data_IF_697626617465
#
_entry.id   IF_697626617465
#
_cell.length_a   1.000
_cell.length_b   1.000
_cell.length_c   1.000
_cell.angle_alpha   90.00
_cell.angle_beta   90.00
_cell.angle_gamma   90.00
#
_symmetry.space_group_name_H-M   'P 1'
#
loop_
_entity.id
_entity.type
_entity.pdbx_description
1 polymer ?
#
# COMPACT_ATOMS: atom_id res chain seq x y z
N UNK A 1 0.61 -48.97 18.36
CA UNK A 1 -0.77 -48.11 17.87
C UNK A 1 -1.09 -48.68 17.02
N UNK A 2 -2.79 -48.69 17.00
CA UNK A 2 -3.53 -48.98 15.72
C UNK A 2 -3.20 -47.92 14.72
N UNK A 3 -3.13 -48.27 13.53
CA UNK A 3 -3.23 -47.24 12.26
C UNK A 3 -4.55 -46.25 12.50
N UNK A 4 -5.30 -46.41 12.66
CA UNK A 4 -6.42 -45.40 13.22
C UNK A 4 -6.06 -44.29 14.05
N UNK A 5 -5.55 -45.04 14.70
CA UNK A 5 -4.67 -43.96 16.20
C UNK A 5 -4.00 -42.73 15.62
N UNK A 6 -2.66 -43.29 14.69
CA UNK A 6 -1.98 -42.53 14.16
C UNK A 6 -2.95 -41.20 12.85
N UNK A 7 -3.54 -41.95 12.55
CA UNK A 7 -4.46 -41.08 11.52
C UNK A 7 -5.13 -40.05 11.87
N UNK A 8 -5.46 -40.61 13.49
CA UNK A 8 -6.36 -39.38 14.41
C UNK A 8 -5.38 -38.36 14.24
N UNK A 9 -4.31 -38.49 14.90
CA UNK A 9 -3.43 -37.67 15.54
C UNK A 9 -2.80 -36.78 14.10
N UNK A 10 -2.58 -37.58 13.06
CA UNK A 10 -2.18 -36.99 11.73
C UNK A 10 -3.34 -35.59 11.13
N UNK A 11 -4.76 -36.13 11.64
CA UNK A 11 -6.01 -35.01 11.21
C UNK A 11 -5.79 -33.84 12.60
N UNK A 12 -5.77 -34.44 13.66
CA UNK A 12 -5.57 -33.68 14.56
C UNK A 12 -4.75 -32.34 14.68
N UNK A 13 -3.77 -32.45 14.42
CA UNK A 13 -1.86 -32.08 13.63
C UNK A 13 -2.67 -31.15 12.54
N UNK A 14 -3.16 -31.59 11.71
CA UNK A 14 -3.39 -30.58 9.95
C UNK A 14 -4.82 -29.70 10.70
N UNK A 15 -5.58 -30.15 11.49
CA UNK A 15 -6.34 -28.89 12.04
C UNK A 15 -6.17 -28.15 12.44
N UNK A 16 -4.85 -28.39 13.55
CA UNK A 16 -4.59 -27.35 14.77
C UNK A 16 -3.64 -26.12 13.80
N UNK A 17 -3.01 -26.86 13.03
CA UNK A 17 -2.27 -26.30 11.62
C UNK A 17 -2.83 -25.25 10.90
N UNK A 18 -4.20 -25.95 10.33
CA UNK A 18 -5.62 -24.82 9.68
C UNK A 18 -5.74 -23.94 10.22
N UNK A 19 -6.42 -24.35 11.87
CA UNK A 19 -6.64 -23.38 12.58
C UNK A 19 -5.32 -21.95 12.90
N UNK A 20 -4.27 -21.95 13.10
CA UNK A 20 -3.45 -21.26 13.24
C UNK A 20 -3.31 -20.35 12.22
N UNK A 21 -3.42 -21.49 11.01
CA UNK A 21 -3.10 -19.94 9.42
C UNK A 21 -4.42 -18.72 9.55
N UNK A 22 -5.23 -19.81 9.66
CA UNK A 22 -6.87 -19.36 9.73
C UNK A 22 -7.30 -18.14 10.73
N UNK A 23 -6.27 -18.55 12.23
CA UNK A 23 -5.95 -16.70 12.80
C UNK A 23 -5.67 -16.06 12.79
N UNK A 24 -4.03 -15.93 12.20
CA UNK A 24 -3.09 -15.21 11.55
C UNK A 24 -3.52 -14.47 10.05
N UNK A 25 -4.21 -14.89 9.51
CA UNK A 25 -4.92 -14.39 8.34
C UNK A 25 -6.25 -13.60 8.59
N UNK A 26 -6.58 -13.65 9.61
CA UNK A 26 -7.38 -12.84 10.64
C UNK A 26 -7.22 -11.38 11.38
N UNK A 27 -6.18 -12.36 11.53
CA UNK A 27 -5.07 -10.47 12.48
C UNK A 27 -4.84 -9.95 11.91
N UNK A 28 -4.12 -10.19 10.33
CA UNK A 28 -3.60 -9.68 9.45
C UNK A 28 -4.56 -8.79 8.79
N UNK A 29 -5.89 -9.23 8.16
CA UNK A 29 -6.46 -8.67 7.95
C UNK A 29 -7.36 -7.84 8.31
N UNK A 30 -7.49 -7.96 9.71
CA UNK A 30 -7.87 -6.55 10.50
C UNK A 30 -6.92 -5.29 10.61
N UNK A 31 -5.40 -5.72 10.72
CA UNK A 31 -4.61 -4.76 10.54
C UNK A 31 -4.53 -3.86 9.44
N UNK A 32 -4.47 -4.73 8.48
CA UNK A 32 -4.88 -4.08 6.96
C UNK A 32 -5.73 -3.06 7.04
N UNK A 33 -6.97 -4.10 7.62
CA UNK A 33 -8.41 -2.95 7.44
C UNK A 33 -8.34 -1.70 8.15
N UNK A 34 -7.27 -1.86 9.40
CA UNK A 34 -7.50 -0.50 10.06
C UNK A 34 -6.44 0.46 9.42
N UNK A 35 -5.58 -0.04 8.71
CA UNK A 35 -3.97 1.19 8.25
C UNK A 35 -5.00 1.71 6.81
N UNK A 36 -4.24 2.86 7.03
CA UNK A 36 -4.70 4.03 6.19
C UNK A 36 -3.34 4.93 5.23
N UNK A 37 -2.53 4.60 5.64
CA UNK A 37 -1.32 5.51 5.49
C UNK A 37 -0.57 4.23 4.37
N UNK A 38 -0.89 4.36 2.71
CA UNK A 38 -0.45 3.90 1.88
C UNK A 38 1.34 3.03 1.59
N UNK A 39 2.16 3.49 1.85
CA UNK A 39 3.41 3.34 2.39
C UNK A 39 3.40 2.14 3.79
N UNK A 40 2.85 2.43 5.00
CA UNK A 40 2.81 1.49 6.11
C UNK A 40 2.10 0.40 5.83
N UNK A 41 0.96 0.51 4.80
CA UNK A 41 0.12 -0.49 4.25
C UNK A 41 0.69 -1.50 3.61
N UNK A 42 1.68 -1.02 2.62
CA UNK A 42 2.44 -1.72 1.79
C UNK A 42 3.30 -2.32 2.06
N UNK A 43 4.26 -1.63 3.71
CA UNK A 43 5.02 -2.47 4.05
C UNK A 43 4.65 -3.55 5.34
N UNK A 44 2.97 -3.50 5.41
CA UNK A 44 2.35 -4.32 6.04
C UNK A 44 2.26 -5.76 5.12
N UNK A 45 1.96 -5.28 4.23
CA UNK A 45 1.56 -6.46 3.37
C UNK A 45 2.20 -7.70 3.13
N UNK A 46 3.82 -6.43 2.93
CA UNK A 46 5.24 -7.50 2.83
C UNK A 46 5.31 -7.90 3.49
N UNK A 47 5.51 -7.47 4.95
CA UNK A 47 6.33 -8.07 6.18
C UNK A 47 5.51 -9.60 6.61
N UNK A 48 3.70 -9.20 6.14
CA UNK A 48 3.17 -10.14 6.43
C UNK A 48 3.13 -11.85 5.89
N UNK A 49 3.15 -11.21 4.51
CA UNK A 49 3.11 -12.27 3.35
C UNK A 49 4.67 -13.07 3.27
N UNK A 50 5.50 -12.18 3.64
CA UNK A 50 6.93 -13.03 4.01
C UNK A 50 6.96 -13.96 5.45
N UNK A 51 6.39 -13.82 6.15
CA UNK A 51 6.09 -13.98 7.79
C UNK A 51 5.32 -15.53 7.49
N UNK A 52 4.20 -15.17 7.07
CA UNK A 52 3.31 -16.46 6.78
C UNK A 52 4.29 -17.80 5.76
N UNK A 53 4.92 -17.24 5.20
CA UNK A 53 5.87 -18.03 3.94
C UNK A 53 7.14 -18.63 4.34
N UNK A 54 7.96 -17.82 5.14
CA UNK A 54 9.25 -18.26 5.61
C UNK A 54 9.45 -17.47 4.56
N UNK A 55 9.54 -16.25 3.68
CA UNK A 55 9.91 -15.83 2.38
C UNK A 55 11.56 -14.98 3.06
N UNK A 56 12.37 -15.11 2.44
CA UNK A 56 13.92 -13.99 2.43
C UNK A 56 13.45 -12.75 1.73
N UNK A 57 13.37 -12.67 0.91
CA UNK A 57 13.10 -11.04 0.46
C UNK A 57 11.54 -11.25 -0.58
N UNK A 58 11.31 -9.92 -0.92
CA UNK A 58 9.77 -10.21 -1.18
C UNK A 58 10.04 -8.72 -1.90
N UNK A 59 8.98 -8.20 -2.85
CA UNK A 59 8.72 -6.62 -4.01
C UNK A 59 7.04 -6.50 -3.79
N UNK A 60 6.59 -5.44 -3.82
CA UNK A 60 4.98 -5.12 -4.21
C UNK A 60 5.29 -4.51 -5.11
N UNK A 61 4.57 -4.57 -6.02
CA UNK A 61 4.37 -3.63 -7.55
C UNK A 61 2.99 -3.06 -7.61
N UNK A 62 2.81 -2.22 -8.39
CA UNK A 62 1.44 -1.75 -8.33
C UNK A 62 1.09 -1.57 -9.83
N UNK A 63 0.22 -2.09 -10.60
CA UNK A 63 -0.35 -1.51 -11.71
C UNK A 63 -0.73 -0.39 -11.82
N UNK A 64 -0.14 0.60 -12.88
CA UNK A 64 -0.17 2.02 -13.00
C UNK A 64 -0.92 1.82 -14.55
N UNK A 65 -1.95 2.14 -14.77
CA UNK A 65 -3.04 2.32 -16.32
C UNK A 65 -2.61 3.81 -17.02
N UNK A 66 -2.05 3.46 -17.91
CA UNK A 66 -1.62 4.70 -18.84
C UNK A 66 -3.09 5.94 -19.14
N UNK A 67 -2.78 7.07 -19.41
CA UNK A 67 -3.55 8.38 -19.38
C UNK A 67 -5.00 7.92 -20.85
N UNK A 68 -4.13 7.04 -21.62
CA UNK A 68 -5.33 6.80 -22.88
C UNK A 68 -6.29 5.46 -22.35
N UNK A 69 -7.33 5.99 -22.08
CA UNK A 69 -7.88 4.59 -21.88
C UNK A 69 -8.08 3.60 -23.01
N UNK A 70 -8.06 3.57 -24.34
CA UNK A 70 -8.02 2.76 -25.48
C UNK A 70 -6.55 2.20 -25.92
N UNK A 71 -5.54 2.76 -25.02
CA UNK A 71 -4.36 1.85 -25.47
C UNK A 71 -3.84 1.41 -24.07
N UNK A 72 -3.19 0.08 -24.49
CA UNK A 72 -2.47 -0.91 -23.13
C UNK A 72 -1.26 -1.03 -23.16
N UNK A 73 -1.08 -0.07 -24.62
CA UNK A 73 0.79 -0.19 -24.68
C UNK A 73 1.54 1.13 -23.21
N UNK A 74 1.04 1.99 -22.42
CA UNK A 74 1.48 2.48 -21.56
C UNK A 74 1.29 2.36 -20.39
N UNK A 75 0.79 0.99 -20.11
CA UNK A 75 0.25 0.23 -18.96
C UNK A 75 1.48 -0.27 -18.38
N UNK A 76 2.32 0.18 -16.94
CA UNK A 76 3.30 -0.24 -16.29
C UNK A 76 2.94 -0.86 -14.76
N UNK A 77 4.19 -1.65 -14.39
CA UNK A 77 4.21 -2.45 -13.17
C UNK A 77 5.24 -1.28 -12.43
N UNK A 78 4.93 -0.56 -11.51
CA UNK A 78 5.63 0.38 -10.59
C UNK A 78 5.91 -0.19 -9.77
N UNK A 79 7.31 -0.68 -9.30
CA UNK A 79 7.93 -0.94 -8.07
C UNK A 79 7.84 0.25 -6.63
N UNK A 80 7.22 -0.37 -6.01
CA UNK A 80 6.59 -0.06 -4.62
C UNK A 80 7.18 0.18 -3.36
N UNK A 81 7.79 -1.42 -3.27
CA UNK A 81 8.44 -1.56 -2.02
C UNK A 81 9.19 -3.42 -2.32
N UNK A 82 9.95 -3.34 -0.94
CA UNK A 82 11.09 -4.18 -1.06
C UNK A 82 11.66 -4.40 0.43
N UNK A 83 11.58 -5.84 0.50
CA UNK A 83 12.48 -6.18 1.83
C UNK A 83 13.12 -7.57 1.43
N UNK A 84 14.31 -7.31 2.49
CA UNK A 84 15.34 -8.71 2.40
C UNK A 84 15.98 -8.90 3.21
N UNK A 85 16.08 -9.85 3.88
CA UNK A 85 17.03 -10.30 5.08
C UNK A 85 18.09 -10.34 4.96
N UNK A 86 18.39 -11.09 3.87
CA UNK A 86 19.99 -11.63 3.54
C UNK A 86 20.82 -10.17 3.24
N UNK A 87 20.31 -9.26 2.35
CA UNK A 87 21.15 -8.49 1.76
C UNK A 87 20.26 -7.45 1.86
N UNK A 88 21.26 -6.26 1.93
CA UNK A 88 20.82 -4.83 1.89
C UNK A 88 20.50 -4.26 0.29
N UNK A 89 19.37 -4.18 0.04
CA UNK A 89 18.81 -3.94 -1.57
C UNK A 89 18.55 -2.05 -1.25
N UNK A 90 19.50 -0.86 -1.75
CA UNK A 90 19.01 0.11 -1.70
C UNK A 90 17.55 -0.12 -2.36
N UNK A 91 16.59 0.86 -1.90
CA UNK A 91 15.30 0.73 -2.86
C UNK A 91 15.32 2.42 -3.39
N UNK A 92 14.87 2.15 -4.87
CA UNK A 92 14.82 2.50 -5.89
C UNK A 92 13.58 2.48 -6.45
N UNK A 93 12.57 3.40 -6.79
CA UNK A 93 11.28 2.83 -7.25
C UNK A 93 11.50 3.12 -9.08
N UNK A 94 11.13 2.36 -9.53
CA UNK A 94 11.42 2.26 -10.91
C UNK A 94 9.73 1.68 -11.49
N UNK A 95 9.82 1.61 -13.07
CA UNK A 95 9.11 1.15 -13.64
C UNK A 95 8.82 -0.11 -14.69
N UNK A 96 8.81 -0.81 -14.95
CA UNK A 96 8.84 -1.77 -15.47
C UNK A 96 7.58 -1.93 -16.58
N UNK A 97 7.48 -2.32 -17.85
CA UNK A 97 5.76 -2.32 -18.55
C UNK A 97 5.72 -3.52 -18.14
N UNK A 98 4.26 -3.67 -18.30
CA UNK A 98 3.35 -4.37 -17.76
C UNK A 98 2.99 -5.68 -19.03
N UNK A 99 3.91 -6.19 -19.24
CA UNK A 99 4.13 -7.48 -20.08
C UNK A 99 4.71 -8.85 -19.45
N UNK A 100 4.45 -9.66 -20.43
CA UNK A 100 4.47 -10.91 -19.99
C UNK A 100 5.69 -11.76 -20.08
N UNK A 101 6.66 -10.99 -20.62
CA UNK A 101 8.16 -11.28 -20.13
C UNK A 101 8.82 -11.23 -19.08
N UNK A 102 8.14 -10.61 -18.08
CA UNK A 102 8.31 -10.85 -16.40
C UNK A 102 7.85 -11.66 -16.12
N UNK A 103 8.03 -12.40 -14.51
CA UNK A 103 7.34 -13.52 -13.47
C UNK A 103 6.34 -12.40 -13.01
N UNK A 104 6.75 -10.92 -12.73
CA UNK A 104 5.13 -10.00 -11.72
C UNK A 104 4.70 -9.57 -13.29
N UNK A 105 4.96 -9.69 -14.39
CA UNK A 105 3.74 -9.06 -15.80
C UNK A 105 2.78 -9.80 -15.70
N UNK A 106 3.56 -11.23 -15.95
CA UNK A 106 2.75 -12.40 -16.06
C UNK A 106 1.97 -12.85 -15.26
N UNK A 107 2.08 -12.63 -14.22
CA UNK A 107 1.01 -12.92 -13.18
C UNK A 107 -0.41 -11.63 -12.88
N UNK A 108 0.35 -9.93 -13.42
CA UNK A 108 -0.49 -9.59 -13.49
C UNK A 108 -1.61 -9.47 -14.57
N UNK A 109 -1.10 -10.21 -15.59
CA UNK A 109 -1.47 -10.15 -17.20
C UNK A 109 -2.69 -11.42 -16.97
N UNK A 110 -1.96 -12.09 -16.96
CA UNK A 110 -3.16 -13.68 -16.88
C UNK A 110 -4.15 -13.54 -15.05
N UNK A 111 -3.44 -13.09 -14.43
CA UNK A 111 -4.30 -13.07 -13.18
C UNK A 111 -4.40 -13.82 -12.48
N UNK A 112 -3.35 -14.81 -12.47
CA UNK A 112 -3.11 -16.38 -11.96
C UNK A 112 -1.73 -16.00 -10.63
N UNK A 113 -1.44 -16.95 -10.08
CA UNK A 113 -0.27 -16.98 -9.19
C UNK A 113 0.93 -17.86 -10.18
N UNK A 114 1.48 -17.34 -9.79
CA UNK A 114 2.82 -18.24 -10.64
C UNK A 114 4.18 -18.46 -9.96
N UNK A 115 3.91 -19.63 -9.63
CA UNK A 115 4.74 -20.34 -8.34
C UNK A 115 6.00 -20.96 -9.44
N UNK A 116 7.15 -20.61 -8.74
CA UNK A 116 8.62 -20.93 -9.77
C UNK A 116 9.57 -21.70 -8.69
N UNK A 117 9.98 -22.78 -8.79
CA UNK A 117 10.80 -23.85 -7.87
C UNK A 117 12.35 -23.50 -7.98
N UNK A 118 12.48 -22.72 -9.30
CA UNK A 118 14.13 -22.46 -9.37
C UNK A 118 14.07 -21.39 -10.82
N UNK A 119 14.45 -19.96 -10.40
CA UNK A 119 14.03 -18.91 -11.08
C UNK A 119 14.64 -19.20 -12.43
N UNK A 120 16.38 -20.06 -12.07
CA UNK A 120 17.50 -20.14 -13.00
C UNK A 120 17.30 -21.12 -14.21
N UNK A 121 15.97 -21.95 -13.75
CA UNK A 121 15.58 -23.59 -14.52
C UNK A 121 14.59 -23.24 -14.59
N UNK A 122 13.82 -22.54 -15.31
CA UNK A 122 11.97 -22.28 -15.76
C UNK A 122 11.93 -22.96 -16.99
N UNK A 123 10.61 -23.98 -16.98
CA UNK A 123 10.47 -24.87 -17.57
C UNK A 123 10.64 -24.08 -19.32
N UNK A 124 10.72 -25.29 -20.22
CA UNK A 124 11.15 -24.43 -21.83
C UNK A 124 9.42 -24.39 -22.08
N UNK A 125 9.43 -23.22 -22.65
CA UNK A 125 8.34 -22.81 -23.68
C UNK A 125 7.66 -21.72 -22.98
N UNK A 126 8.37 -21.57 -21.13
CA UNK A 126 7.47 -20.38 -20.42
C UNK A 126 7.69 -19.06 -20.93
N UNK A 127 6.30 -18.36 -20.78
CA UNK A 127 6.26 -16.74 -21.33
C UNK A 127 7.18 -15.99 -20.71
N UNK A 128 7.23 -16.04 -19.17
CA UNK A 128 8.49 -15.05 -18.98
C UNK A 128 9.76 -15.69 -18.71
N UNK A 129 10.80 -15.04 -18.02
CA UNK A 129 12.17 -15.16 -18.11
C UNK A 129 12.63 -14.44 -16.74
N UNK A 130 13.69 -14.69 -16.25
CA UNK A 130 13.97 -14.48 -15.04
C UNK A 130 15.27 -13.10 -15.48
N UNK A 131 15.28 -11.88 -14.77
CA UNK A 131 16.72 -11.24 -15.84
C UNK A 131 17.26 -11.19 -14.02
N UNK A 132 18.92 -11.91 -14.51
CA UNK A 132 19.63 -12.08 -13.19
C UNK A 132 20.29 -10.70 -12.66
N UNK A 133 20.21 -9.58 -13.23
CA UNK A 133 20.97 -8.33 -13.06
C UNK A 133 20.93 -8.02 -11.69
N UNK A 134 20.19 -7.98 -10.73
CA UNK A 134 19.85 -7.74 -9.53
C UNK A 134 20.93 -9.03 -8.35
N UNK A 135 20.68 -10.24 -9.20
CA UNK A 135 21.15 -11.16 -8.72
C UNK A 135 22.88 -11.00 -9.07
N UNK A 136 23.37 -10.92 -9.77
CA UNK A 136 24.57 -10.51 -10.55
C UNK A 136 25.09 -9.09 -9.47
N UNK A 137 24.51 -7.92 -9.29
CA UNK A 137 24.78 -7.06 -8.79
C UNK A 137 25.39 -7.13 -6.76
N UNK A 138 24.14 -7.94 -6.51
CA UNK A 138 23.94 -7.96 -5.19
C UNK A 138 24.50 -9.04 -4.33
N UNK A 139 25.44 -9.66 -5.35
CA UNK A 139 25.39 -11.15 -4.76
C UNK A 139 24.44 -12.09 -4.38
N UNK A 140 22.82 -11.80 -4.46
CA UNK A 140 21.87 -12.33 -4.06
C UNK A 140 21.62 -14.08 -5.17
N UNK A 141 21.48 -15.18 -4.50
CA UNK A 141 21.18 -16.26 -5.50
C UNK A 141 19.37 -15.98 -5.27
N UNK A 142 18.52 -15.62 -6.25
CA UNK A 142 17.09 -15.72 -6.23
C UNK A 142 17.23 -17.36 -6.77
N UNK A 143 16.11 -18.13 -6.11
CA UNK A 143 16.15 -19.47 -6.04
C UNK A 143 14.18 -19.70 -6.33
N UNK A 144 13.97 -20.07 -5.47
CA UNK A 144 12.15 -19.68 -5.54
C UNK A 144 11.59 -18.70 -5.45
N UNK A 145 10.35 -18.52 -6.08
CA UNK A 145 9.60 -17.55 -6.73
C UNK A 145 8.15 -17.44 -6.13
N UNK A 146 7.39 -16.85 -5.89
CA UNK A 146 5.83 -16.88 -5.89
C UNK A 146 5.57 -15.17 -6.12
N UNK A 147 4.61 -14.97 -7.35
CA UNK A 147 3.99 -13.74 -7.42
C UNK A 147 2.58 -14.03 -7.70
N UNK A 148 2.15 -13.00 -6.72
CA UNK A 148 0.49 -13.50 -6.40
C UNK A 148 -0.52 -12.22 -6.88
N UNK A 149 -0.95 -12.08 -8.03
CA UNK A 149 -1.73 -10.76 -8.00
C UNK A 149 -2.90 -10.41 -7.03
N UNK A 150 -2.93 -9.07 -7.78
CA UNK A 150 -3.77 -8.57 -6.10
C UNK A 150 -4.79 -7.99 -6.87
N UNK A 151 -6.34 -8.39 -6.56
CA UNK A 151 -7.17 -8.06 -7.62
C UNK A 151 -8.33 -7.23 -6.44
N UNK A 152 -9.08 -6.22 -6.74
CA UNK A 152 -9.71 -5.65 -6.49
C UNK A 152 -11.07 -6.39 -6.65
N UNK A 153 -12.17 -5.28 -5.86
CA UNK A 153 -13.90 -5.87 -5.90
C UNK A 153 -14.25 -6.03 -7.29
N UNK A 154 -13.76 -5.97 -8.10
CA UNK A 154 -14.04 -6.03 -9.92
C UNK A 154 -13.06 -7.24 -10.52
N UNK A 155 -12.55 -8.01 -9.95
CA UNK A 155 -11.17 -8.53 -9.71
C UNK A 155 -10.42 -8.32 -10.98
N UNK A 156 -10.25 -7.00 -11.24
CA UNK A 156 -9.19 -6.46 -12.27
C UNK A 156 -7.88 -6.49 -11.04
N UNK A 157 -6.57 -6.47 -11.37
CA UNK A 157 -5.16 -6.47 -11.12
C UNK A 157 -5.01 -5.37 -10.75
N UNK A 158 -4.69 -5.19 -9.86
CA UNK A 158 -4.35 -3.90 -9.08
C UNK A 158 -2.72 -3.32 -9.20
N UNK A 159 -2.13 -4.52 -8.57
CA UNK A 159 -0.52 -5.08 -8.13
C UNK A 159 -0.36 -6.38 -8.02
N UNK A 160 1.24 -6.63 -7.30
CA UNK A 160 1.49 -8.18 -7.25
C UNK A 160 2.47 -8.01 -6.26
N UNK A 161 2.12 -9.07 -5.16
CA UNK A 161 3.29 -9.61 -4.18
C UNK A 161 3.73 -10.74 -5.02
N UNK A 162 5.19 -10.22 -4.79
CA UNK A 162 6.37 -11.19 -5.35
C UNK A 162 7.19 -11.37 -4.05
N UNK A 163 7.00 -13.21 -4.17
CA UNK A 163 7.93 -13.56 -2.96
C UNK A 163 9.31 -14.07 -3.12
N UNK A 164 10.35 -14.37 -2.45
CA UNK A 164 11.77 -14.68 -3.17
C UNK A 164 12.37 -15.20 -2.04
N UNK A 165 12.88 -16.76 -2.35
CA UNK A 165 13.19 -17.62 -1.16
C UNK A 165 12.60 -18.02 -0.32
N UNK A 166 11.75 -18.58 -0.20
CA UNK A 166 11.04 -19.66 0.76
C UNK A 166 12.56 -20.23 1.34
N UNK A 167 12.64 -20.34 2.95
CA UNK A 167 13.88 -20.79 3.74
C UNK A 167 12.91 -22.10 4.78
N UNK A 168 13.71 -22.89 4.64
CA UNK A 168 13.41 -23.70 5.35
C UNK A 168 13.48 -23.52 6.99
N UNK A 169 15.00 -22.84 7.31
CA UNK A 169 14.70 -22.22 8.36
C UNK A 169 14.48 -20.86 8.53
N UNK A 170 13.46 -20.17 8.62
CA UNK A 170 13.29 -18.71 8.88
C UNK A 170 14.49 -17.68 9.21
N UNK A 171 15.44 -17.92 10.50
CA UNK A 171 16.21 -17.18 10.74
C UNK A 171 17.55 -17.61 10.45
N UNK A 172 17.19 -18.14 9.00
CA UNK A 172 19.00 -18.18 8.24
C UNK A 172 18.99 -16.95 7.93
N UNK A 173 20.18 -16.64 7.31
CA UNK A 173 20.60 -15.67 6.53
C UNK A 173 21.13 -16.87 4.54
N UNK A 174 20.53 -16.13 3.73
CA UNK A 174 20.77 -16.82 2.54
C UNK A 174 22.26 -15.77 1.83
N UNK A 175 23.29 -15.93 2.71
CA UNK A 175 24.92 -15.90 2.27
C UNK A 175 25.64 -16.68 3.19
N UNK A 176 26.54 -17.39 2.69
CA UNK A 176 26.96 -17.28 1.39
C UNK A 176 26.46 -17.71 0.01
N UNK A 177 26.40 -17.38 -1.45
CA UNK A 177 25.03 -18.42 -2.50
C UNK A 177 25.12 -19.78 -1.34
N UNK A 178 26.19 -20.57 -1.45
CA UNK A 178 26.54 -22.20 -1.17
C UNK A 178 25.27 -22.31 -0.13
N UNK A 179 24.85 -21.48 0.59
CA UNK A 179 23.52 -22.23 1.94
C UNK A 179 22.21 -21.58 1.21
N UNK A 180 21.81 -20.85 0.08
CA UNK A 180 20.94 -20.75 -0.83
C UNK A 180 20.59 -22.35 -1.05
N UNK A 181 21.45 -23.14 -1.65
CA UNK A 181 20.86 -24.44 -2.39
C UNK A 181 21.18 -25.41 -1.18
N UNK A 182 21.15 -24.86 0.12
CA UNK A 182 20.63 -26.24 1.46
C UNK A 182 19.58 -25.45 2.04
N UNK A 183 19.09 -24.38 1.99
CA UNK A 183 18.36 -23.38 3.04
C UNK A 183 16.98 -23.56 1.85
N UNK A 184 17.26 -23.19 1.00
CA UNK A 184 15.96 -22.45 -0.16
C UNK A 184 15.44 -23.62 -0.83
N UNK A 185 13.93 -23.75 -0.41
CA UNK A 185 13.38 -24.75 -0.56
C UNK A 185 11.75 -24.14 -1.61
N UNK A 186 11.28 -24.59 -2.45
CA UNK A 186 9.74 -24.03 -3.36
C UNK A 186 8.73 -24.12 -2.48
N UNK A 187 7.73 -22.90 -2.73
CA UNK A 187 6.74 -22.42 -2.23
C UNK A 187 5.64 -23.38 -2.19
N UNK A 188 5.12 -24.02 -1.44
CA UNK A 188 3.62 -25.07 -1.13
C UNK A 188 2.81 -24.70 -2.21
N UNK A 189 1.50 -25.19 -2.16
CA UNK A 189 0.24 -24.90 -3.23
C UNK A 189 -0.43 -24.21 -1.39
N UNK A 190 -0.18 -24.63 -0.10
CA UNK A 190 -0.92 -24.14 0.77
C UNK A 190 0.08 -22.22 1.14
N UNK A 191 1.35 -22.21 0.88
CA UNK A 191 1.63 -21.07 0.32
C UNK A 191 1.36 -20.13 -0.06
N UNK A 192 0.88 -20.77 -1.56
CA UNK A 192 0.14 -20.10 -2.68
C UNK A 192 -1.58 -19.43 -2.52
N UNK A 193 -1.91 -20.52 -1.21
CA UNK A 193 -3.32 -20.31 -0.76
C UNK A 193 -3.18 -19.15 0.05
N UNK A 194 -2.40 -19.55 0.71
CA UNK A 194 -2.41 -18.47 2.15
C UNK A 194 -1.99 -16.55 1.81
N UNK A 195 -0.71 -16.38 0.45
CA UNK A 195 -0.34 -15.31 0.04
C UNK A 195 -1.67 -14.74 -0.95
N UNK A 196 -2.39 -15.84 -2.00
CA UNK A 196 -3.92 -15.28 -2.23
C UNK A 196 -4.73 -14.86 -1.71
N UNK A 197 -5.16 -15.24 -0.66
CA UNK A 197 -6.11 -14.53 0.53
C UNK A 197 -5.72 -13.33 1.32
N UNK A 198 -4.16 -13.70 1.52
CA UNK A 198 -3.69 -12.16 1.85
C UNK A 198 -3.30 -10.92 0.57
N UNK A 199 -3.37 -11.38 -0.27
CA UNK A 199 -3.29 -11.00 -1.43
C UNK A 199 -4.90 -10.12 -1.95
N UNK A 200 -5.75 -10.43 -1.59
CA UNK A 200 -7.17 -10.53 -1.58
C UNK A 200 -7.57 -9.13 -0.98
N UNK A 201 -7.04 -9.30 0.44
CA UNK A 201 -7.18 -8.61 1.37
C UNK A 201 -6.77 -7.90 1.41
N UNK A 202 -4.91 -7.10 0.72
CA UNK A 202 -4.47 -6.17 0.82
C UNK A 202 -5.42 -5.54 -0.29
N UNK A 203 -5.54 -6.27 -1.57
CA UNK A 203 -6.23 -5.10 -2.36
C UNK A 203 -7.68 -4.35 -2.20
N UNK A 204 -7.93 -4.72 -1.74
CA UNK A 204 -9.24 -4.13 -0.74
C UNK A 204 -8.63 -2.95 0.55
N UNK A 205 -7.56 -2.89 0.76
CA UNK A 205 -7.21 -2.52 1.73
C UNK A 205 -6.52 -1.31 0.84
N UNK A 206 -5.86 -1.41 0.10
CA UNK A 206 -5.29 -0.67 -0.63
C UNK A 206 -6.00 0.23 -1.57
N UNK A 207 -6.91 -0.06 -2.08
CA UNK A 207 -8.15 0.30 -2.89
C UNK A 207 -8.42 1.63 -1.89
N UNK A 208 -9.54 0.73 -0.38
CA UNK A 208 -9.92 1.72 0.36
C UNK A 208 -9.04 3.02 0.86
N UNK A 209 -8.00 2.98 1.25
CA UNK A 209 -6.88 3.95 1.25
C UNK A 209 -6.61 5.25 0.16
N UNK A 210 -6.62 4.09 -1.54
CA UNK A 210 -6.78 5.42 -1.99
C UNK A 210 -7.81 5.84 -2.44
N UNK A 211 -8.78 5.53 -2.59
CA UNK A 211 -10.27 6.44 -2.38
C UNK A 211 -10.54 6.97 -1.12
N UNK A 212 -9.82 7.08 0.05
CA UNK A 212 -9.83 7.96 0.93
C UNK A 212 -8.99 9.16 0.61
N UNK A 213 -7.70 8.88 0.06
CA UNK A 213 -6.89 9.80 -0.47
C UNK A 213 -7.66 10.60 -1.44
N UNK A 214 -8.52 9.73 -2.27
CA UNK A 214 -9.07 11.10 -3.87
C UNK A 214 -10.24 11.51 -2.93
N UNK A 215 -10.82 11.11 -2.17
CA UNK A 215 -12.15 12.17 -1.32
C UNK A 215 -11.16 13.21 -0.96
N UNK A 216 -10.31 13.22 -0.05
CA UNK A 216 -9.68 14.05 0.48
C UNK A 216 -9.25 15.21 -0.49
N UNK A 217 -8.63 14.69 -1.48
CA UNK A 217 -8.08 15.59 -2.72
C UNK A 217 -9.36 16.33 -3.20
N UNK A 218 -10.14 15.69 -3.59
CA UNK A 218 -11.43 15.97 -3.97
C UNK A 218 -11.72 17.56 -3.44
N UNK A 219 -12.14 17.04 -1.99
CA UNK A 219 -12.93 17.99 -0.98
C UNK A 219 -11.65 19.01 -0.83
N UNK A 220 -10.22 18.52 -0.88
CA UNK A 220 -9.27 20.57 -0.51
C UNK A 220 -9.39 20.93 -1.97
N UNK A 221 -9.77 20.34 -3.35
CA UNK A 221 -9.70 20.94 -4.75
C UNK A 221 -11.23 21.60 -4.36
N UNK A 222 -12.59 21.12 -3.78
CA UNK A 222 -13.61 21.77 -3.79
C UNK A 222 -13.60 23.20 -2.67
N UNK A 223 -12.80 23.34 -1.70
CA UNK A 223 -13.04 24.30 -0.84
C UNK A 223 -11.41 25.66 -1.44
N UNK A 224 -10.90 25.32 -1.85
CA UNK A 224 -9.91 25.60 -2.47
C UNK A 224 -10.74 26.94 -3.99
N UNK A 225 -11.48 26.05 -4.44
CA UNK A 225 -12.23 26.57 -5.34
C UNK A 225 -13.54 27.74 -4.85
N UNK A 226 -13.83 27.34 -3.63
CA UNK A 226 -14.99 27.73 -2.98
C UNK A 226 -14.48 29.36 -2.62
N UNK A 227 -13.27 29.18 -2.11
CA UNK A 227 -12.31 30.00 -1.53
C UNK A 227 -12.43 31.34 -2.65
N UNK A 228 -11.29 30.68 -3.82
CA UNK A 228 -11.48 31.43 -4.79
C UNK A 228 -12.59 32.22 -5.63
N UNK A 229 -13.97 31.38 -5.88
CA UNK A 229 -14.89 32.42 -6.12
C UNK A 229 -15.60 33.10 -4.84
N UNK A 230 -15.08 33.17 -3.74
CA UNK A 230 -16.18 34.22 -2.91
C UNK A 230 -15.43 35.06 -3.03
N UNK A 231 -13.58 35.06 -2.78
CA UNK A 231 -12.86 36.33 -3.23
C UNK A 231 -12.79 36.72 -4.39
N UNK A 232 -13.17 36.36 -5.45
CA UNK A 232 -13.40 36.42 -6.72
C UNK A 232 -14.66 37.97 -6.65
N UNK A 233 -15.38 38.20 -5.89
CA UNK A 233 -16.91 38.62 -5.64
C UNK A 233 -16.70 40.08 -4.66
N UNK A 234 -15.14 39.93 -4.16
CA UNK A 234 -14.88 40.84 -3.00
C UNK A 234 -13.12 41.15 -3.26
N UNK A 235 -12.53 41.75 -4.22
CA UNK A 235 -11.18 41.76 -3.97
C UNK A 235 -10.88 42.52 -3.01
N UNK A 236 -10.88 43.32 -2.15
CA UNK A 236 -10.74 43.57 -0.89
C UNK A 236 -10.00 42.43 -0.05
N UNK A 237 -10.77 41.38 -0.20
CA UNK A 237 -10.31 39.97 0.35
C UNK A 237 -10.12 38.85 -0.03
N UNK A 238 -8.98 39.31 -0.73
CA UNK A 238 -7.75 38.62 -1.64
C UNK A 238 -7.21 38.13 -0.80
N UNK A 239 -6.89 36.71 -0.64
CA UNK A 239 -6.18 35.90 0.22
C UNK A 239 -6.58 36.21 1.84
N UNK A 240 -7.48 36.59 1.86
CA UNK A 240 -7.90 36.88 3.78
C UNK A 240 -8.29 35.53 4.36
N UNK A 241 -8.87 34.58 3.32
CA UNK A 241 -9.26 32.67 3.88
C UNK A 241 -8.12 32.36 3.80
N UNK A 242 -7.16 32.00 3.30
CA UNK A 242 -5.92 31.75 3.33
C UNK A 242 -5.10 32.20 4.61
N UNK A 243 -4.99 33.60 4.83
CA UNK A 243 -4.18 33.91 6.07
C UNK A 243 -4.63 34.12 7.26
N UNK A 244 -6.31 33.65 7.39
CA UNK A 244 -6.64 33.16 8.59
C UNK A 244 -6.93 31.87 9.05
N UNK A 245 -6.91 31.04 7.90
CA UNK A 245 -6.46 29.40 7.94
C UNK A 245 -4.87 29.51 9.04
N UNK A 246 -4.47 30.15 8.09
CA UNK A 246 -2.56 30.03 8.67
C UNK A 246 -2.66 30.51 10.10
N UNK A 247 -3.20 31.41 10.60
CA UNK A 247 -2.63 31.71 11.79
C UNK A 247 -3.86 30.71 12.88
N UNK A 248 -4.99 30.20 12.23
CA UNK A 248 -5.73 29.51 13.13
C UNK A 248 -5.22 28.31 13.69
N UNK A 249 -4.43 27.77 12.21
CA UNK A 249 -3.63 26.30 12.54
C UNK A 249 -2.64 26.89 13.73
N UNK A 250 -1.63 27.76 13.79
CA UNK A 250 -0.71 28.20 13.64
C UNK A 250 -0.50 28.17 15.60
N UNK A 251 -1.73 28.85 15.73
CA UNK A 251 -2.33 29.05 16.85
C UNK A 251 -2.53 28.01 17.73
N UNK A 252 -3.49 27.10 17.03
CA UNK A 252 -3.73 25.96 17.16
C UNK A 252 -2.63 24.76 17.54
N UNK A 253 -1.22 24.54 16.78
CA UNK A 253 0.27 24.05 17.05
C UNK A 253 0.63 24.74 18.09
N UNK A 254 0.79 25.80 18.15
CA UNK A 254 1.62 26.57 19.56
C UNK A 254 0.57 26.18 20.63
N UNK A 255 -0.93 25.97 20.90
CA UNK A 255 -1.76 25.68 21.95
C UNK A 255 -1.31 24.05 22.08
N UNK A 256 -0.94 23.27 21.27
CA UNK A 256 -0.59 21.95 21.71
C UNK A 256 0.79 21.53 21.67
N UNK A 257 1.79 22.57 21.46
CA UNK A 257 2.96 22.43 22.03
C UNK A 257 3.60 23.07 23.43
N UNK A 258 1.83 23.91 23.86
CA UNK A 258 2.09 24.01 25.82
C UNK A 258 2.42 23.03 26.72
N UNK A 259 3.62 23.02 28.00
CA UNK A 259 4.15 22.00 28.25
C UNK A 259 3.23 22.35 29.29
N UNK A 260 3.05 23.81 29.86
CA UNK A 260 2.65 24.47 31.20
C UNK A 260 1.58 25.72 31.10
N UNK A 261 0.75 26.07 31.80
CA UNK A 261 -0.22 27.18 32.17
C UNK A 261 -1.87 26.84 31.84
N UNK A 262 -3.05 27.08 31.51
CA UNK A 262 -3.92 26.89 31.21
C UNK A 262 -4.31 26.18 30.01
N UNK A 263 -3.79 25.78 29.22
CA UNK A 263 -3.73 25.08 27.82
C UNK A 263 -2.90 23.98 27.61
N UNK A 264 -2.19 23.57 28.93
CA UNK A 264 -1.23 22.10 29.13
C UNK A 264 -1.81 20.86 28.31
N UNK A 265 -3.33 20.70 28.96
CA UNK A 265 -3.22 19.63 28.31
C UNK A 265 -4.51 19.55 27.37
N UNK A 266 -4.46 20.65 26.59
CA UNK A 266 -5.24 21.12 25.13
C UNK A 266 -4.27 20.01 24.18
N UNK A 267 -4.96 19.23 23.21
CA UNK A 267 -3.81 18.31 22.30
C UNK A 267 -4.74 18.41 20.52
N UNK A 268 -4.26 18.62 19.62
CA UNK A 268 -4.80 18.82 18.16
C UNK A 268 -4.41 17.48 17.85
N UNK A 269 -5.16 16.15 17.19
CA UNK A 269 -4.75 15.35 16.82
C UNK A 269 -4.82 16.10 15.16
N UNK A 270 -3.60 15.55 13.99
CA UNK A 270 -3.89 16.46 12.73
C UNK A 270 -4.90 16.42 11.66
N UNK A 271 -6.01 15.59 11.83
CA UNK A 271 -7.56 15.63 11.61
C UNK A 271 -8.15 16.57 12.12
N UNK A 272 -8.09 17.20 13.34
CA UNK A 272 -8.26 18.46 13.98
C UNK A 272 -7.91 19.78 13.56
N UNK A 273 -6.55 19.56 13.24
CA UNK A 273 -5.97 20.67 12.76
C UNK A 273 -6.16 21.06 11.31
N UNK A 274 -6.61 19.85 10.24
CA UNK A 274 -7.22 19.77 8.95
C UNK A 274 -8.91 19.95 9.23
N UNK A 275 -9.72 20.20 10.10
CA UNK A 275 -10.78 20.31 9.98
C UNK A 275 -10.88 22.24 10.33
N UNK A 276 -9.77 22.44 11.50
CA UNK A 276 -9.52 24.05 12.11
C UNK A 276 -9.16 25.05 10.31
N UNK A 277 -8.48 24.32 9.68
CA UNK A 277 -7.61 24.91 8.94
C UNK A 277 -9.25 25.14 7.76
N UNK A 278 -9.95 23.70 7.31
CA UNK A 278 -11.29 23.73 6.42
C UNK A 278 -12.40 24.81 6.90
N UNK A 279 -12.78 24.75 8.17
CA UNK A 279 -13.51 25.76 8.67
C UNK A 279 -12.75 27.20 8.36
N UNK A 280 -11.74 27.62 8.84
CA UNK A 280 -11.24 28.65 8.71
C UNK A 280 -11.45 29.44 7.13
N UNK A 281 -10.64 28.34 5.96
CA UNK A 281 -10.83 28.60 4.57
C UNK A 281 -12.77 29.19 4.48
N UNK A 282 -13.59 28.08 5.12
CA UNK A 282 -14.71 28.73 4.27
C UNK A 282 -15.64 29.67 5.63
N UNK A 283 -15.08 30.05 6.43
CA UNK A 283 -15.81 31.17 7.46
C UNK A 283 -16.49 31.81 6.81
N UNK A 284 -16.58 32.40 5.85
CA UNK A 284 -16.90 33.43 4.75
C UNK A 284 -17.74 32.88 3.81
N UNK A 285 -18.01 31.50 3.47
CA UNK A 285 -18.36 31.19 2.98
C UNK A 285 -20.40 31.86 2.91
N UNK A 286 -21.44 31.69 3.57
CA UNK A 286 -22.22 32.35 3.26
C UNK A 286 -22.18 33.69 2.74
N UNK A 287 -21.08 34.32 2.25
CA UNK A 287 -21.39 35.41 1.69
C UNK A 287 -21.44 34.78 0.28
N UNK A 288 -21.56 34.19 -0.79
CA UNK A 288 -22.35 33.90 -1.65
C UNK A 288 -23.37 33.82 -1.83
N UNK A 289 -24.49 33.51 -0.73
CA UNK A 289 -25.85 33.65 -0.93
C UNK A 289 -25.88 35.29 -1.04
N UNK A 290 -25.06 36.42 -0.75
CA UNK A 290 -25.53 37.92 -0.55
C UNK A 290 -25.32 38.69 -1.86
N UNK A 291 -26.57 39.71 -1.72
CA UNK A 291 -26.39 40.42 -2.95
C UNK A 291 -25.27 41.21 -2.85
N UNK A 292 -24.72 41.48 -4.50
CA UNK A 292 -23.31 42.34 -4.45
C UNK A 292 -23.62 43.64 -3.69
N UNK A 293 -24.50 44.07 -3.84
CA UNK A 293 -24.46 45.86 -3.48
C UNK A 293 -24.55 45.48 -1.47
N UNK A 294 -24.83 44.70 -0.67
CA UNK A 294 -24.55 44.53 0.22
C UNK A 294 -22.97 44.19 0.80
N UNK A 295 -22.65 43.24 -0.25
CA UNK A 295 -21.10 43.10 -0.21
C UNK A 295 -20.21 44.45 -0.23
N UNK A 296 -20.20 44.82 -1.24
CA UNK A 296 -19.33 46.17 -2.12
C UNK A 296 -20.13 47.69 -1.71
N UNK A 297 -20.82 47.78 -0.63
CA UNK A 297 -21.32 48.81 0.16
C UNK A 297 -20.22 49.71 0.46
N UNK A 298 -20.27 51.23 0.23
CA UNK A 298 -19.33 51.88 0.29
C UNK A 298 -18.89 52.70 1.82
N UNK A 299 -20.45 52.46 2.32
CA UNK A 299 -20.16 53.19 4.04
C UNK A 299 -20.81 51.82 4.27
N UNK A 300 -20.52 51.06 5.33
CA UNK A 300 -21.33 50.20 6.35
C UNK A 300 -22.27 50.61 7.56
N UNK A 301 -22.03 51.80 7.75
CA UNK A 301 -22.78 52.20 8.83
C UNK A 301 -23.20 53.95 8.24
N UNK A 302 -24.83 54.33 8.23
CA UNK A 302 -25.06 55.60 8.40
C UNK A 302 -25.26 56.33 9.55
#
# INVERSE_FOLDING_TARGET
>A
MSDDARRVDELEEALARQRLHLHELNTIGVALSAERDIPTLMELILTSSRALTAADAGSLYVVERGKDYDSTTDDQLRFKWTQNDSVAVPFEEFAIPLAETSIAGYAALSGQAVNVPDAYDLPPGSPFRYGRSFDERSGYRTKSMLSVPMRDHKGEVIGVVQLINKKRDPHSKLQPMSVVEQQVVPFTAVDEELVTSLASQAAVALENARLIEDVKALFHSFVSASVTAIESRDPTTSGHSSRVAELTVGLAERVDALGDGPFQDVRFSKDQLQELRYASLLHDFGKVGVREKVLIKGKKLY
#
